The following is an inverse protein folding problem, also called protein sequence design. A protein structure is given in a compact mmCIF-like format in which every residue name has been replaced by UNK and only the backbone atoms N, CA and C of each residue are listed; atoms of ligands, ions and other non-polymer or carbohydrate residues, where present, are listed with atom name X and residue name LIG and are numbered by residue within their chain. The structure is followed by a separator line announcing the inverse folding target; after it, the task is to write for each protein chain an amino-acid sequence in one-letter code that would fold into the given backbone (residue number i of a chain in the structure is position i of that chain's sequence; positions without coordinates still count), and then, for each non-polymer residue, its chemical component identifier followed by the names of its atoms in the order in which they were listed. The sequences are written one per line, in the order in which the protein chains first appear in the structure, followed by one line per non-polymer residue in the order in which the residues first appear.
data_IF_285556819307
#
_entry.id   IF_285556819307
#
_cell.length_a   1.000
_cell.length_b   1.000
_cell.length_c   1.000
_cell.angle_alpha   90.00
_cell.angle_beta   90.00
_cell.angle_gamma   90.00
#
_symmetry.space_group_name_H-M   'P 1'
#
loop_
_entity.id
_entity.type
_entity.pdbx_description
1 polymer ?
#
# COMPACT_ATOMS: atom_id res chain seq x y z
N UNK A 1 -13.75 -0.63 -19.07
CA UNK A 1 -13.99 -2.20 -18.39
C UNK A 1 -15.62 -2.48 -18.70
N UNK A 2 -16.10 -3.19 -19.26
CA UNK A 2 -17.68 -3.46 -19.61
C UNK A 2 -17.70 -4.77 -18.89
N UNK A 3 -17.26 -5.44 -17.89
CA UNK A 3 -17.16 -6.74 -17.13
C UNK A 3 -16.70 -6.72 -15.36
N UNK A 4 -17.28 -7.03 -14.74
CA UNK A 4 -16.93 -7.63 -13.68
C UNK A 4 -16.29 -8.73 -13.70
N UNK A 5 -15.30 -9.03 -12.36
CA UNK A 5 -14.86 -10.22 -12.29
C UNK A 5 -14.10 -10.14 -10.91
N UNK A 6 -14.07 -11.51 -10.17
CA UNK A 6 -14.09 -12.23 -9.04
C UNK A 6 -12.62 -12.69 -9.29
N UNK A 7 -11.32 -12.51 -8.24
CA UNK A 7 -10.38 -13.04 -7.48
C UNK A 7 -10.41 -13.76 -6.60
N UNK A 8 -9.87 -15.21 -6.40
CA UNK A 8 -10.33 -16.19 -5.76
C UNK A 8 -9.28 -15.63 -4.81
N UNK A 9 -9.14 -16.44 -3.17
CA UNK A 9 -8.33 -16.42 -2.12
C UNK A 9 -7.09 -17.17 -3.03
N UNK A 10 -5.58 -16.38 -2.65
CA UNK A 10 -4.45 -17.17 -3.25
C UNK A 10 -4.49 -16.44 -4.74
N UNK A 11 -5.30 -16.16 -5.34
CA UNK A 11 -4.96 -15.66 -6.73
C UNK A 11 -4.75 -14.23 -6.77
N UNK A 12 -4.12 -13.33 -7.94
CA UNK A 12 -3.70 -12.36 -8.50
C UNK A 12 -2.14 -12.48 -8.38
N UNK A 13 -1.31 -11.05 -8.59
CA UNK A 13 0.45 -11.10 -8.57
C UNK A 13 0.72 -10.71 -7.46
N UNK A 14 1.54 -11.65 -7.25
CA UNK A 14 2.48 -11.32 -5.93
C UNK A 14 3.59 -10.34 -5.87
N UNK A 15 4.18 -8.98 -5.00
CA UNK A 15 4.79 -8.52 -5.30
C UNK A 15 6.04 -9.21 -3.79
N UNK A 16 6.48 -9.76 -3.76
CA UNK A 16 7.47 -10.04 -2.50
C UNK A 16 8.58 -9.00 -2.43
N UNK A 17 8.87 -7.92 -1.81
CA UNK A 17 9.07 -6.58 -1.06
C UNK A 17 10.23 -6.81 -0.22
N UNK A 18 10.12 -8.34 0.74
CA UNK A 18 11.24 -8.18 1.82
C UNK A 18 11.24 -9.89 2.34
N UNK A 19 12.32 -10.13 2.74
CA UNK A 19 11.55 -11.24 3.94
C UNK A 19 10.14 -11.26 4.65
N UNK A 20 9.28 -12.11 4.22
CA UNK A 20 8.02 -12.32 5.05
C UNK A 20 7.13 -11.23 4.51
N UNK A 21 7.41 -9.81 3.94
CA UNK A 21 6.46 -8.98 3.04
C UNK A 21 5.95 -9.05 2.27
N UNK A 22 4.80 -8.79 2.07
CA UNK A 22 4.41 -9.68 0.42
C UNK A 22 3.02 -8.40 0.19
N UNK A 23 2.61 -8.15 -1.26
CA UNK A 23 1.37 -7.24 -1.89
C UNK A 23 1.28 -8.26 -2.65
N UNK A 24 0.03 -8.76 -2.52
CA UNK A 24 -1.30 -9.80 -3.44
C UNK A 24 -1.61 -8.65 -4.14
N UNK A 25 -1.77 -8.50 -5.37
CA UNK A 25 -2.40 -7.14 -6.25
C UNK A 25 -3.28 -8.25 -6.89
N UNK A 26 -5.04 -7.46 -6.18
CA UNK A 26 -6.22 -8.77 -6.32
C UNK A 26 -7.03 -7.43 -7.21
N UNK A 27 -6.92 -6.00 -7.59
CA UNK A 27 -7.44 -5.42 -8.89
C UNK A 27 -6.27 -4.51 -9.45
N UNK A 28 -6.16 -4.48 -10.89
CA UNK A 28 -5.15 -3.71 -11.27
C UNK A 28 -5.69 -2.58 -12.18
N UNK A 29 -4.80 -1.13 -11.98
CA UNK A 29 -5.80 -0.22 -12.55
C UNK A 29 -6.32 -0.78 -14.06
N UNK A 30 -5.76 -1.61 -15.26
CA UNK A 30 -6.27 -2.09 -16.52
C UNK A 30 -7.58 -2.85 -16.34
N UNK A 31 -7.49 -3.15 -14.92
CA UNK A 31 -8.68 -4.43 -14.88
C UNK A 31 -9.92 -3.53 -14.86
N UNK A 32 -9.99 -2.21 -14.13
CA UNK A 32 -10.94 -1.32 -13.42
C UNK A 32 -11.11 -0.04 -13.95
N UNK A 33 -10.46 0.36 -15.49
CA UNK A 33 -10.07 1.03 -16.25
C UNK A 33 -9.85 2.61 -15.12
N UNK A 34 -9.06 2.49 -14.57
CA UNK A 34 -8.31 3.41 -13.21
C UNK A 34 -9.12 3.86 -12.32
N UNK A 35 -10.26 3.10 -12.20
CA UNK A 35 -10.99 3.78 -11.32
C UNK A 35 -10.57 3.28 -9.30
N UNK A 36 -10.03 2.16 -9.59
CA UNK A 36 -9.37 1.91 -8.25
C UNK A 36 -8.65 0.49 -8.44
N UNK A 37 -7.36 0.51 -7.68
CA UNK A 37 -6.29 -0.46 -7.40
C UNK A 37 -6.77 -1.46 -5.74
N UNK A 38 -6.70 -1.95 -5.60
CA UNK A 38 -6.38 -2.81 -4.24
C UNK A 38 -5.42 -4.02 -4.76
N UNK A 39 -4.93 -3.88 -3.36
CA UNK A 39 -4.04 -5.31 -2.68
C UNK A 39 -3.86 -5.34 -1.19
N UNK A 40 -3.94 -6.62 -1.08
CA UNK A 40 -3.42 -7.32 0.46
C UNK A 40 -2.32 -7.46 1.05
N UNK A 41 -1.75 -6.79 2.07
CA UNK A 41 -0.06 -6.80 2.14
C UNK A 41 -0.17 -7.74 3.45
N UNK A 42 0.84 -8.76 3.46
CA UNK A 42 1.27 -9.17 4.75
C UNK A 42 2.51 -8.38 5.17
N UNK A 43 2.42 -7.75 6.27
CA UNK A 43 3.46 -6.81 6.74
C UNK A 43 3.67 -7.32 8.35
N UNK A 44 5.22 -8.11 8.23
CA UNK A 44 5.90 -8.52 9.50
C UNK A 44 5.87 -7.06 10.41
N UNK A 45 6.07 -7.65 11.90
CA UNK A 45 6.33 -7.21 12.69
C UNK A 45 7.51 -5.86 12.42
N UNK A 46 7.15 -4.57 12.75
CA UNK A 46 8.15 -3.09 12.28
C UNK A 46 8.07 -2.84 11.06
N UNK A 47 7.13 -3.37 10.44
CA UNK A 47 7.24 -3.06 8.83
C UNK A 47 6.66 -1.81 8.83
N UNK A 48 7.33 -0.79 8.24
CA UNK A 48 6.95 0.49 8.73
C UNK A 48 7.16 1.43 6.67
N UNK A 49 5.74 2.20 6.53
CA UNK A 49 6.48 3.16 5.49
C UNK A 49 6.96 4.69 5.90
N UNK A 50 7.69 5.43 5.09
CA UNK A 50 7.92 6.73 5.83
C UNK A 50 6.96 7.55 5.34
N UNK A 51 7.12 8.51 6.15
CA UNK A 51 6.09 10.27 5.82
C UNK A 51 6.10 10.32 4.43
N UNK A 52 4.34 10.16 3.56
CA UNK A 52 4.49 10.77 2.51
C UNK A 52 3.20 11.06 1.91
N UNK A 53 3.05 11.15 0.64
CA UNK A 53 1.66 11.54 0.02
C UNK A 53 1.67 11.57 -1.29
N UNK A 54 0.40 10.95 -1.44
CA UNK A 54 -0.51 10.84 -3.07
C UNK A 54 -0.62 12.21 -3.30
N UNK A 55 -0.55 12.40 -4.71
CA UNK A 55 -0.60 13.52 -5.42
C UNK A 55 -2.55 13.74 -5.51
N UNK A 56 -2.66 12.41 -6.06
CA UNK A 56 -3.69 12.80 -7.41
C UNK A 56 -4.78 11.24 -6.40
N UNK A 57 -4.71 10.98 -5.72
CA UNK A 57 -5.66 9.33 -5.14
C UNK A 57 -5.71 9.54 -3.70
N UNK A 58 -6.96 8.92 -3.12
CA UNK A 58 -6.96 8.76 -1.92
C UNK A 58 -6.64 7.08 -1.68
N UNK A 59 -6.49 7.02 -0.65
CA UNK A 59 -5.93 5.62 0.01
C UNK A 59 -6.82 5.29 1.33
N UNK A 60 -7.29 3.85 1.06
CA UNK A 60 -8.21 3.21 1.88
C UNK A 60 -7.22 2.50 2.54
N UNK A 61 -7.15 2.24 3.62
CA UNK A 61 -6.78 0.91 4.53
C UNK A 61 -7.42 -0.16 5.44
N UNK A 62 -7.79 -0.91 5.33
CA UNK A 62 -8.35 -1.86 6.59
C UNK A 62 -7.96 -3.32 6.87
N UNK A 63 -7.80 -3.26 8.25
CA UNK A 63 -6.88 -4.02 9.06
C UNK A 63 -7.62 -5.21 9.55
N UNK A 64 -6.81 -6.47 8.50
CA UNK A 64 -7.56 -7.74 8.82
C UNK A 64 -7.23 -8.82 9.40
N UNK A 65 -6.24 -7.84 10.23
CA UNK A 65 -5.31 -9.26 11.19
C UNK A 65 -4.65 -8.11 11.72
N UNK A 66 -3.70 -7.93 12.79
CA UNK A 66 -2.76 -7.64 13.47
C UNK A 66 -3.21 -6.34 14.36
N UNK A 67 -2.07 -5.58 14.48
CA UNK A 67 -2.33 -4.21 15.17
C UNK A 67 -1.35 -3.26 14.21
N UNK A 68 -2.04 -1.94 13.56
CA UNK A 68 -1.86 -1.45 13.03
C UNK A 68 -1.32 0.09 13.08
N UNK A 69 -0.46 1.05 13.48
CA UNK A 69 -0.28 2.47 13.98
C UNK A 69 -0.37 3.22 12.76
N UNK A 70 -1.10 4.13 12.30
CA UNK A 70 -1.43 5.33 11.40
C UNK A 70 -0.97 6.58 12.22
N UNK A 71 0.14 7.26 11.16
CA UNK A 71 -0.28 8.71 11.44
C UNK A 71 -0.45 9.30 10.09
N UNK A 72 -1.92 10.11 10.05
CA UNK A 72 -2.48 10.49 9.14
C UNK A 72 -2.84 12.18 9.75
N UNK A 73 -1.77 13.01 8.64
CA UNK A 73 -1.87 14.46 9.28
C UNK A 73 -1.08 14.23 10.42
N UNK A 74 -1.42 15.26 11.03
CA UNK A 74 -1.09 15.56 12.96
C UNK A 74 -1.22 13.93 13.84
N UNK A 75 -2.44 13.17 13.06
CA UNK A 75 -3.11 12.39 14.48
C UNK A 75 -2.48 11.01 14.30
N UNK A 76 -2.36 10.65 15.64
CA UNK A 76 -2.03 9.01 15.35
C UNK A 76 -2.91 8.30 15.95
N UNK A 77 -3.07 7.19 15.15
CA UNK A 77 -4.05 6.05 16.00
C UNK A 77 -3.83 4.47 15.82
N UNK A 78 -3.76 3.81 17.03
CA UNK A 78 -3.70 2.45 16.79
C UNK A 78 -5.20 1.64 16.24
N UNK A 79 -5.01 0.67 15.24
CA UNK A 79 -6.00 -0.28 15.19
C UNK A 79 -5.45 -1.36 14.71
N UNK A 80 -6.89 -2.38 15.47
CA UNK A 80 -6.78 -3.65 15.64
C UNK A 80 -7.64 -3.74 14.14
N UNK A 81 -8.06 -5.62 14.18
CA UNK A 81 -8.81 -6.26 12.61
C UNK A 81 -10.86 -5.57 12.92
N UNK A 82 -10.42 -5.08 11.51
CA UNK A 82 -11.45 -4.11 11.80
C UNK A 82 -11.64 -2.39 11.49
N UNK A 83 -10.72 -1.91 11.97
CA UNK A 83 -9.99 -0.89 11.59
C UNK A 83 -9.67 -0.29 9.88
N UNK A 84 -10.33 0.64 9.94
CA UNK A 84 -10.48 1.33 8.69
C UNK A 84 -10.09 2.88 8.48
N UNK A 85 -9.01 3.20 7.94
CA UNK A 85 -8.33 4.31 8.00
C UNK A 85 -8.64 4.77 6.42
N UNK A 86 -8.43 6.05 6.85
CA UNK A 86 -8.99 7.19 5.05
C UNK A 86 -7.63 7.93 4.72
N UNK A 87 -6.74 8.45 4.14
CA UNK A 87 -5.99 8.58 4.01
C UNK A 87 -5.75 9.65 2.43
N UNK A 88 -6.68 10.95 2.63
CA UNK A 88 -7.28 12.01 1.59
C UNK A 88 -6.07 12.03 0.68
N UNK A 89 -5.71 12.34 -0.50
CA UNK A 89 -5.04 12.53 -1.23
C UNK A 89 -4.27 14.07 -1.23
N UNK A 90 -3.09 14.48 -0.80
CA UNK A 90 -2.30 15.90 -0.36
C UNK A 90 -2.30 15.79 1.19
N UNK A 91 -3.20 15.19 1.89
CA UNK A 91 -2.77 14.57 3.28
C UNK A 91 -1.14 13.89 3.45
N UNK A 92 -0.26 14.39 4.23
CA UNK A 92 1.12 13.30 4.71
C UNK A 92 0.61 12.32 5.48
N UNK A 93 1.00 11.15 5.28
CA UNK A 93 0.59 9.95 6.38
C UNK A 93 1.52 8.63 6.31
N UNK A 94 1.36 7.82 6.94
CA UNK A 94 2.11 6.58 7.10
C UNK A 94 1.90 5.33 8.19
N UNK A 95 2.37 4.25 8.03
CA UNK A 95 1.90 3.46 8.66
C UNK A 95 2.84 2.84 9.60
N UNK A 96 2.87 1.76 10.21
CA UNK A 96 3.67 0.70 10.93
C UNK A 96 2.74 -0.20 11.59
N UNK A 97 3.34 -1.72 11.39
CA UNK A 97 3.03 -2.63 12.08
C UNK A 97 3.74 -2.71 13.58
N UNK A 98 2.78 -2.03 14.70
CA UNK A 98 3.47 -2.25 16.24
C UNK A 98 3.36 -3.28 16.28
N UNK A 99 2.50 -4.04 16.65
CA UNK A 99 2.43 -5.36 16.69
C UNK A 99 3.78 -6.39 17.01
N UNK A 100 4.22 -7.55 17.80
CA UNK A 100 4.71 -8.72 17.72
C UNK A 100 4.48 -9.81 16.56
N UNK A 101 3.22 -9.49 15.91
CA UNK A 101 3.15 -10.74 14.80
C UNK A 101 3.03 -10.12 13.78
N UNK A 102 2.79 -10.72 12.50
CA UNK A 102 2.53 -10.06 11.23
C UNK A 102 1.25 -9.94 10.94
N UNK A 103 1.23 -8.39 10.45
CA UNK A 103 -0.74 -8.09 10.30
C UNK A 103 -0.44 -8.49 8.98
N UNK A 104 -1.97 -8.24 8.28
CA UNK A 104 -3.18 -8.11 7.00
C UNK A 104 -3.44 -7.20 6.77
N UNK A 105 -3.53 -6.19 6.15
CA UNK A 105 -3.82 -4.77 5.76
C UNK A 105 -4.17 -5.18 4.05
N UNK A 106 -5.71 -5.01 3.99
CA UNK A 106 -6.22 -4.32 2.61
C UNK A 106 -5.91 -2.92 2.39
N UNK A 107 -5.42 -2.45 0.98
CA UNK A 107 -5.01 -1.44 0.72
C UNK A 107 -5.76 -0.93 -0.53
N UNK A 108 -6.33 -0.12 -0.91
CA UNK A 108 -6.77 0.61 -2.25
C UNK A 108 -6.91 2.25 -2.58
N UNK A 109 -6.98 2.36 -3.60
CA UNK A 109 -6.31 3.48 -3.70
C UNK A 109 -7.44 3.86 -5.10
N UNK A 110 -8.24 4.87 -5.05
CA UNK A 110 -9.30 5.59 -5.78
C UNK A 110 -8.76 6.99 -6.09
N UNK A 111 -8.74 7.43 -7.34
CA UNK A 111 -8.81 6.58 -8.80
C UNK A 111 -7.34 5.93 -8.36
N UNK A 112 -6.99 4.88 -9.12
CA UNK A 112 -5.98 4.27 -8.84
C UNK A 112 -4.62 4.19 -9.10
N UNK A 113 -4.35 5.23 -9.56
CA UNK A 113 -2.72 5.55 -10.36
C UNK A 113 -1.59 5.25 -9.20
N UNK A 114 -1.53 6.02 -8.00
CA UNK A 114 -0.82 5.44 -6.76
C UNK A 114 -0.36 3.99 -6.93
N UNK A 115 -1.32 3.09 -6.54
CA UNK A 115 -1.18 1.71 -7.15
C UNK A 115 -0.12 1.06 -8.39
N UNK A 116 -0.31 2.17 -9.12
CA UNK A 116 0.18 1.34 -10.65
C UNK A 116 2.03 1.17 -9.99
N UNK A 117 2.42 1.87 -9.19
CA UNK A 117 3.75 1.83 -8.32
C UNK A 117 4.11 0.26 -8.07
N UNK A 118 2.96 -0.10 -7.37
CA UNK A 118 2.98 -1.78 -7.07
C UNK A 118 2.90 -2.89 -8.21
N UNK A 119 2.04 -2.53 -9.40
CA UNK A 119 2.14 -3.13 -10.48
C UNK A 119 3.48 -2.81 -11.19
N UNK A 120 4.05 -1.87 -11.84
CA UNK A 120 5.32 -1.93 -11.71
C UNK A 120 6.47 -2.51 -10.83
N UNK A 121 6.42 -3.02 -9.49
CA UNK A 121 7.26 -3.36 -8.59
C UNK A 121 7.32 -4.40 -9.28
N UNK A 122 6.18 -5.25 -8.81
CA UNK A 122 5.88 -6.60 -9.17
C UNK A 122 6.47 -7.20 -10.88
N UNK A 123 5.91 -6.50 -11.59
CA UNK A 123 6.97 -6.60 -12.64
C UNK A 123 8.75 -6.69 -12.72
N UNK A 124 9.11 -5.80 -11.93
CA UNK A 124 10.38 -5.40 -11.70
C UNK A 124 10.78 -7.09 -10.96
N UNK A 125 9.81 -7.43 -10.48
CA UNK A 125 9.94 -9.28 -9.67
C UNK A 125 11.09 -9.26 -8.64
N UNK A 126 11.59 -8.00 -8.02
CA UNK A 126 12.72 -8.24 -7.06
C UNK A 126 12.46 -6.86 -5.73
N UNK A 127 12.94 -7.11 -4.68
CA UNK A 127 12.77 -6.90 -3.13
C UNK A 127 12.88 -5.53 -3.11
N UNK A 128 12.23 -4.93 -2.29
CA UNK A 128 12.29 -3.22 -2.20
C UNK A 128 13.72 -3.09 -2.15
N UNK A 129 14.45 -2.09 -2.16
CA UNK A 129 15.82 -1.36 -1.72
C UNK A 129 15.13 0.32 -2.27
N UNK A 130 15.57 1.01 -0.73
CA UNK A 130 16.11 2.41 -1.12
C UNK A 130 16.48 3.15 -1.86
N UNK A 131 18.02 2.08 -2.36
CA UNK A 131 19.04 2.81 -3.28
C UNK A 131 18.86 1.83 -4.55
N UNK A 132 17.44 1.12 -4.52
CA UNK A 132 16.68 0.74 -6.25
C UNK A 132 16.46 2.27 -7.28
N UNK A 133 17.06 3.15 -8.00
CA UNK A 133 16.93 3.89 -8.94
C UNK A 133 15.44 3.82 -9.53
N UNK A 134 15.16 2.32 -10.13
CA UNK A 134 13.94 2.09 -10.79
C UNK A 134 12.60 2.26 -10.13
N UNK A 135 13.04 2.13 -8.90
CA UNK A 135 11.76 1.83 -7.72
C UNK A 135 11.61 3.14 -7.31
N UNK A 136 12.81 3.92 -7.44
CA UNK A 136 12.22 5.30 -6.94
C UNK A 136 11.87 6.37 -7.88
N UNK A 137 12.13 6.51 -9.39
CA UNK A 137 11.32 6.87 -10.62
C UNK A 137 9.86 5.95 -10.27
N UNK A 138 9.79 5.24 -10.43
CA UNK A 138 8.51 4.47 -10.02
C UNK A 138 7.35 5.00 -8.78
N UNK A 139 7.89 5.85 -8.01
CA UNK A 139 7.28 6.72 -6.75
C UNK A 139 6.86 7.94 -7.82
N UNK A 140 7.80 8.61 -8.10
CA UNK A 140 7.72 9.91 -8.57
C UNK A 140 6.86 9.81 -10.07
N UNK A 141 6.92 8.62 -10.88
CA UNK A 141 6.23 8.36 -12.36
C UNK A 141 4.43 8.64 -11.54
N UNK A 142 4.12 7.93 -10.22
CA UNK A 142 2.85 7.52 -10.00
C UNK A 142 2.59 8.29 -8.90
N UNK A 143 3.17 9.62 -8.70
CA UNK A 143 2.84 10.42 -7.95
C UNK A 143 2.75 10.76 -6.64
N UNK A 144 3.50 9.68 -5.89
CA UNK A 144 4.30 9.47 -4.47
C UNK A 144 5.39 10.45 -4.03
N UNK A 145 5.05 11.16 -3.33
CA UNK A 145 5.99 12.20 -3.01
C UNK A 145 6.19 11.63 -1.64
N UNK A 146 7.73 11.08 -1.16
CA UNK A 146 8.52 10.91 0.40
C UNK A 146 8.65 12.41 0.83
N UNK A 147 8.42 12.78 1.81
CA UNK A 147 8.08 13.84 2.35
C UNK A 147 8.83 13.63 3.76
N UNK A 148 9.15 12.88 4.85
CA UNK A 148 10.09 12.40 5.89
C UNK A 148 10.23 11.12 6.14
N UNK A 149 10.81 10.34 7.04
CA UNK A 149 11.37 9.26 7.21
C UNK A 149 10.24 9.16 8.07
N UNK A 150 10.00 7.74 8.59
CA UNK A 150 9.24 6.38 9.15
C UNK A 150 9.07 7.72 10.68
N UNK A 151 7.93 8.25 11.14
CA UNK A 151 7.62 8.76 11.96
C UNK A 151 7.27 8.00 13.04
N UNK A 152 7.68 7.06 13.71
CA UNK A 152 7.41 5.95 14.59
C UNK A 152 8.62 5.56 15.13
#
# INVERSE_FOLDING_TARGET
MDKGFVVPPGQGKVWNMAPGRSAALKMLNGDTADSVMMFEEVAPADTETPLHIHDDCDEIAYVLSGEITFKIGDEITVGGPGTCAFMPRGLAHAWKNTSSEPGRVLFLYSPGRAGKFFEDAAEMARPFSEHDQEIAEAFQRHGWQIVGPPPF
#
